data_IF_222185640792
#
_entry.id   IF_222185640792
#
_cell.length_a   1.000
_cell.length_b   1.000
_cell.length_c   1.000
_cell.angle_alpha   90.00
_cell.angle_beta   90.00
_cell.angle_gamma   90.00
#
_symmetry.space_group_name_H-M   'P 1'
#
loop_
_entity.id
_entity.type
_entity.pdbx_description
1 polymer ?
#
# COMPACT_ATOMS: atom_id res chain seq x y z
N UNK A 1 62.57 28.75 35.18
CA UNK A 1 61.66 27.79 35.68
C UNK A 1 60.15 28.67 35.11
N UNK A 2 59.36 27.46 34.50
CA UNK A 2 58.00 28.44 33.51
C UNK A 2 58.13 28.01 32.20
N UNK A 3 58.17 26.83 31.83
CA UNK A 3 57.84 26.59 30.27
C UNK A 3 56.36 26.78 29.75
N UNK A 4 56.70 27.20 28.30
CA UNK A 4 55.94 27.40 27.29
C UNK A 4 54.97 26.15 26.89
N UNK A 5 53.97 26.51 26.89
CA UNK A 5 52.84 25.20 26.07
C UNK A 5 51.47 26.06 25.52
N UNK A 6 51.76 26.21 24.51
CA UNK A 6 50.92 25.78 23.20
C UNK A 6 49.57 25.58 23.34
N UNK A 7 48.24 26.17 22.20
CA UNK A 7 47.33 25.57 21.87
C UNK A 7 46.84 24.34 22.14
N UNK A 8 45.76 24.33 22.56
CA UNK A 8 44.47 23.53 21.95
C UNK A 8 43.05 24.51 22.29
N UNK A 9 41.86 24.54 21.13
CA UNK A 9 41.05 24.65 21.82
C UNK A 9 40.15 23.56 21.38
N UNK A 10 39.31 22.85 22.40
CA UNK A 10 38.45 21.15 22.30
C UNK A 10 37.46 21.92 21.50
N UNK A 11 37.80 21.25 20.26
CA UNK A 11 36.68 20.43 19.48
C UNK A 11 35.98 19.59 19.88
N UNK A 12 34.57 19.78 20.45
CA UNK A 12 33.46 19.13 20.84
C UNK A 12 32.66 19.62 20.29
N UNK A 13 32.32 19.54 18.76
CA UNK A 13 31.32 19.56 17.88
C UNK A 13 29.75 18.40 18.26
N UNK A 14 29.10 18.94 19.43
CA UNK A 14 28.43 18.91 19.90
C UNK A 14 27.44 19.04 18.39
N UNK A 15 26.82 18.03 18.13
CA UNK A 15 25.55 18.24 16.94
C UNK A 15 24.39 17.86 17.73
N UNK A 16 23.93 18.72 18.25
CA UNK A 16 22.73 18.59 19.22
C UNK A 16 21.73 18.50 17.57
N UNK A 17 21.47 17.51 17.45
CA UNK A 17 19.96 17.17 16.33
C UNK A 17 18.82 17.58 17.51
N UNK A 18 19.10 18.62 17.07
CA UNK A 18 17.12 19.40 17.93
C UNK A 18 16.62 18.82 16.39
N UNK A 19 15.85 17.74 17.05
CA UNK A 19 14.58 17.10 16.16
C UNK A 19 13.56 17.90 16.28
N UNK A 20 13.85 18.87 15.82
CA UNK A 20 12.16 19.92 15.46
C UNK A 20 10.88 18.96 15.24
N UNK A 21 10.39 18.55 16.12
CA UNK A 21 9.24 18.22 16.31
C UNK A 21 8.35 19.20 15.51
N UNK A 22 8.15 19.02 14.41
CA UNK A 22 6.56 20.03 13.95
C UNK A 22 5.83 19.46 14.00
N UNK A 23 4.68 20.55 14.54
CA UNK A 23 3.56 19.95 14.63
C UNK A 23 2.80 19.18 13.94
N UNK A 24 2.24 17.80 13.90
CA UNK A 24 2.05 16.89 13.03
C UNK A 24 1.12 17.70 11.67
N UNK A 25 1.99 17.34 10.64
CA UNK A 25 0.98 17.30 9.09
C UNK A 25 0.29 16.19 9.85
N UNK A 26 -2.04 16.84 9.87
CA UNK A 26 -2.56 16.21 9.89
C UNK A 26 -2.62 14.78 8.74
N UNK A 27 -2.02 13.49 9.29
CA UNK A 27 -2.09 12.41 8.02
C UNK A 27 -3.08 12.58 7.11
N UNK A 28 -3.46 13.45 6.45
CA UNK A 28 -3.81 13.21 5.37
C UNK A 28 -4.17 12.20 4.95
N UNK A 29 -4.81 11.05 4.98
CA UNK A 29 -5.06 9.38 4.16
C UNK A 29 -4.21 9.60 2.64
N UNK A 30 -3.23 9.72 2.93
CA UNK A 30 -2.29 9.38 1.66
C UNK A 30 -2.77 8.31 0.60
N UNK A 31 -2.95 9.03 -0.57
CA UNK A 31 -3.44 7.73 -1.36
C UNK A 31 -2.29 6.22 -1.57
N UNK A 32 -2.70 5.41 -1.23
CA UNK A 32 -2.10 4.30 -1.17
C UNK A 32 -1.99 3.24 -2.40
N UNK A 33 -1.00 2.57 -3.14
CA UNK A 33 -1.29 1.44 -3.57
C UNK A 33 -0.76 0.11 -2.88
N UNK A 34 -2.30 -0.51 -3.65
CA UNK A 34 -2.25 -1.86 -2.64
C UNK A 34 -2.06 -2.71 -3.80
N UNK A 35 -1.49 -4.38 -3.73
CA UNK A 35 -0.75 -5.64 -4.18
C UNK A 35 -0.36 -6.59 -3.53
N UNK A 36 -1.01 -7.60 -4.32
CA UNK A 36 -0.22 -8.94 -3.64
C UNK A 36 0.59 -8.97 -3.70
N UNK A 37 1.75 -9.13 -2.45
CA UNK A 37 3.01 -9.57 -2.25
C UNK A 37 2.97 -10.82 -2.42
N UNK A 38 4.21 -11.10 -3.34
CA UNK A 38 4.39 -12.95 -3.59
C UNK A 38 5.13 -13.55 -2.87
N UNK A 39 6.14 -13.12 -1.77
CA UNK A 39 6.90 -13.65 -0.78
C UNK A 39 6.40 -14.04 0.33
N UNK A 40 5.15 -13.08 0.87
CA UNK A 40 4.27 -13.34 2.43
C UNK A 40 3.17 -14.03 1.52
N UNK A 41 2.68 -13.47 0.86
CA UNK A 41 1.56 -13.49 -0.04
C UNK A 41 0.35 -13.04 0.85
N UNK A 42 0.71 -11.85 2.02
CA UNK A 42 0.04 -10.47 2.08
C UNK A 42 -0.43 -9.91 1.21
N UNK A 43 -1.07 -8.20 1.27
CA UNK A 43 -1.22 -7.18 0.83
C UNK A 43 -0.12 -6.36 1.27
N UNK A 44 0.57 -5.74 0.49
CA UNK A 44 1.09 -4.72 0.68
C UNK A 44 0.67 -3.26 0.10
N UNK A 45 1.04 -2.57 1.45
CA UNK A 45 -0.22 -1.16 1.63
C UNK A 45 1.73 -0.24 1.23
N UNK A 46 1.85 0.40 -0.18
CA UNK A 46 2.55 1.50 -0.39
C UNK A 46 1.95 2.67 -0.15
N UNK A 47 2.71 3.91 -0.30
CA UNK A 47 2.01 5.53 -0.38
C UNK A 47 2.52 5.69 -1.87
N UNK A 48 1.90 6.01 -2.27
CA UNK A 48 1.75 6.65 -3.92
C UNK A 48 2.95 7.79 -3.97
N UNK A 49 3.29 8.69 -2.93
CA UNK A 49 3.93 9.54 -2.71
C UNK A 49 5.21 9.26 -2.71
N UNK A 50 5.78 8.93 -1.83
CA UNK A 50 6.75 8.09 -1.33
C UNK A 50 7.37 6.54 -1.73
N UNK A 51 6.46 6.24 -2.31
CA UNK A 51 6.62 4.66 -2.79
C UNK A 51 7.06 3.55 -1.29
N UNK A 52 7.42 4.05 -0.68
CA UNK A 52 7.56 3.35 0.69
C UNK A 52 6.63 2.65 1.22
N UNK A 53 6.86 1.00 1.34
CA UNK A 53 5.88 0.30 2.33
C UNK A 53 5.31 0.71 3.30
N UNK A 54 4.61 0.59 3.73
CA UNK A 54 4.04 1.54 5.31
C UNK A 54 3.62 0.41 6.29
N UNK A 55 2.83 -1.00 5.49
CA UNK A 55 2.51 -2.38 6.06
C UNK A 55 1.85 -3.39 5.54
N UNK A 56 2.07 -4.49 6.12
CA UNK A 56 1.19 -5.50 5.58
C UNK A 56 -0.58 -5.76 5.90
N UNK A 57 -1.49 -6.36 5.05
CA UNK A 57 -2.49 -6.65 5.55
C UNK A 57 -3.21 -7.70 5.29
N UNK A 58 -4.32 -8.45 5.89
CA UNK A 58 -4.69 -9.95 5.38
C UNK A 58 -6.13 -9.38 4.21
N UNK A 59 -6.90 -8.00 4.79
CA UNK A 59 -7.41 -7.50 4.22
C UNK A 59 -7.59 -5.70 4.30
N UNK A 60 -8.31 -5.28 3.07
CA UNK A 60 -8.76 -4.33 3.26
C UNK A 60 -9.71 -3.20 2.25
N UNK A 61 -10.13 -2.02 2.65
CA UNK A 61 -11.25 -1.72 2.11
C UNK A 61 -10.35 -0.18 1.60
N UNK A 62 -10.71 0.16 0.28
CA UNK A 62 -10.65 1.16 -0.31
C UNK A 62 -11.56 2.52 -1.07
N UNK A 63 -11.86 2.94 -0.89
CA UNK A 63 -12.13 4.45 -1.66
C UNK A 63 -11.81 4.88 -2.47
N UNK A 64 -12.14 5.01 -3.75
CA UNK A 64 -11.56 5.99 -5.08
C UNK A 64 -10.86 5.42 -5.53
N UNK A 65 -10.96 3.90 -5.74
CA UNK A 65 -10.15 3.19 -6.47
C UNK A 65 -10.13 3.02 -7.66
N UNK A 66 -8.74 3.10 -8.40
CA UNK A 66 -8.09 2.95 -9.80
C UNK A 66 -7.59 1.36 -9.63
N UNK A 67 -7.82 0.71 -10.86
CA UNK A 67 -7.28 -0.46 -11.20
C UNK A 67 -6.37 -0.11 -12.07
N UNK A 68 -4.63 -0.41 -11.71
CA UNK A 68 -3.92 -0.55 -12.73
C UNK A 68 -2.90 -1.60 -12.75
N UNK A 69 -2.46 -1.74 -14.36
CA UNK A 69 -1.78 -2.98 -15.14
C UNK A 69 -0.81 -2.07 -15.28
N UNK A 70 0.29 -2.73 -15.16
CA UNK A 70 1.74 -2.39 -15.84
C UNK A 70 1.76 -3.52 -16.58
N UNK A 71 1.71 -2.88 -18.37
CA UNK A 71 1.89 -3.92 -19.44
C UNK A 71 2.89 -4.31 -19.50
N UNK A 72 4.42 -3.54 -19.44
CA UNK A 72 5.62 -3.90 -19.38
C UNK A 72 5.70 -4.99 -18.63
N UNK A 73 5.40 -5.02 -17.46
CA UNK A 73 5.47 -5.59 -16.12
C UNK A 73 4.50 -7.37 -16.55
N UNK A 74 3.12 -6.94 -16.89
CA UNK A 74 2.34 -8.24 -17.64
C UNK A 74 3.13 -8.88 -18.73
N UNK A 75 3.49 -8.06 -19.64
CA UNK A 75 4.56 -9.08 -20.65
C UNK A 75 5.32 -9.78 -20.48
N UNK A 76 5.95 -9.28 -19.82
CA UNK A 76 7.13 -10.19 -18.39
C UNK A 76 6.77 -11.06 -18.30
N UNK A 77 5.40 -11.15 -17.18
CA UNK A 77 4.60 -12.39 -16.60
C UNK A 77 4.19 -13.83 -17.99
N UNK A 78 3.93 -13.02 -18.95
CA UNK A 78 2.96 -13.66 -20.07
C UNK A 78 4.38 -14.13 -20.85
N UNK A 79 5.57 -13.86 -21.38
CA UNK A 79 6.33 -14.36 -22.16
C UNK A 79 7.56 -15.60 -20.87
N UNK A 80 7.62 -14.96 -19.55
CA UNK A 80 8.39 -15.95 -18.79
C UNK A 80 7.88 -17.09 -18.14
N UNK A 81 6.74 -16.26 -18.21
CA UNK A 81 5.76 -17.34 -17.31
C UNK A 81 6.29 -17.62 -15.38
N UNK A 82 7.01 -16.30 -15.34
CA UNK A 82 6.98 -16.35 -13.92
C UNK A 82 6.57 -15.64 -13.33
N UNK A 83 5.97 -15.38 -12.33
CA UNK A 83 5.39 -14.12 -11.50
C UNK A 83 6.03 -13.02 -10.98
N UNK A 84 5.40 -11.96 -11.22
CA UNK A 84 5.62 -10.87 -10.89
C UNK A 84 4.81 -9.61 -9.85
N UNK A 85 5.13 -8.70 -9.53
CA UNK A 85 3.73 -7.77 -9.31
C UNK A 85 4.11 -6.72 -10.58
N UNK A 86 2.69 -6.71 -11.33
CA UNK A 86 2.82 -5.87 -12.11
C UNK A 86 0.71 -5.55 -12.56
N UNK A 87 -0.18 -5.87 -11.15
CA UNK A 87 -1.54 -5.15 -10.98
C UNK A 87 -1.26 -4.55 -9.66
N UNK A 88 -1.94 -3.96 -9.38
CA UNK A 88 -2.11 -2.96 -8.57
C UNK A 88 -3.30 -2.30 -8.42
N UNK A 89 -3.73 -1.81 -6.94
CA UNK A 89 -4.78 -1.15 -6.72
C UNK A 89 -4.52 0.19 -6.15
N UNK A 90 -4.86 1.42 -6.51
CA UNK A 90 -4.93 3.00 -5.86
C UNK A 90 -6.08 3.41 -5.35
N UNK A 91 -6.09 3.71 -3.90
CA UNK A 91 -7.40 4.41 -3.12
C UNK A 91 -6.65 5.18 -2.16
N UNK A 92 -7.67 5.39 -1.21
CA UNK A 92 -8.18 5.64 0.24
C UNK A 92 -8.13 4.82 1.03
N UNK A 93 -7.48 4.46 2.18
CA UNK A 93 -7.58 3.48 2.99
C UNK A 93 -9.29 3.89 3.69
N UNK A 94 -10.47 3.11 4.08
CA UNK A 94 -10.79 2.89 4.91
C UNK A 94 -10.84 2.14 6.18
N UNK A 95 -10.58 0.98 6.20
CA UNK A 95 -10.85 -0.05 6.73
C UNK A 95 -9.46 -1.54 6.45
N UNK A 96 -8.62 -1.56 7.71
CA UNK A 96 -7.82 -3.01 7.63
C UNK A 96 -7.60 -3.84 8.17
N UNK A 97 -7.81 -5.06 7.71
CA UNK A 97 -7.71 -6.31 8.68
C UNK A 97 -6.25 -7.12 8.54
N UNK A 98 -5.88 -7.47 10.31
CA UNK A 98 -4.23 -8.31 9.88
C UNK A 98 -3.56 -7.41 9.56
N UNK A 99 -3.15 -6.29 9.64
CA UNK A 99 -2.31 -5.02 9.74
C UNK A 99 -1.08 -5.43 10.61
N UNK A 100 0.14 -5.53 9.61
CA UNK A 100 1.73 -5.65 10.39
C UNK A 100 2.27 -4.96 9.69
N UNK A 101 2.91 -3.54 10.84
CA UNK A 101 3.24 -2.56 10.72
C UNK A 101 4.83 -2.71 9.94
N UNK A 102 5.38 -2.26 9.28
CA UNK A 102 7.07 -2.41 8.21
C UNK A 102 7.82 -1.70 8.40
N UNK A 103 8.62 -1.96 8.84
CA UNK A 103 10.35 -0.88 9.13
C UNK A 103 9.90 0.25 10.04
N UNK A 104 8.92 -0.24 11.22
CA UNK A 104 8.40 0.86 12.16
C UNK A 104 7.79 1.66 11.68
N UNK A 105 7.14 1.95 10.32
CA UNK A 105 5.82 2.65 10.26
C UNK A 105 4.64 2.40 10.27
N UNK A 106 3.59 2.81 10.84
CA UNK A 106 2.42 2.81 11.44
C UNK A 106 1.24 3.67 10.17
N UNK A 107 0.54 3.01 9.82
CA UNK A 107 -0.71 4.07 9.67
C UNK A 107 -1.61 3.96 10.66
N UNK A 108 -2.36 5.00 10.99
CA UNK A 108 -3.49 5.58 11.93
C UNK A 108 -4.35 4.34 11.99
N UNK A 109 -4.98 4.16 13.19
CA UNK A 109 -6.04 2.93 13.31
C UNK A 109 -7.08 3.36 12.49
N UNK A 110 -6.91 2.02 11.28
CA UNK A 110 -8.21 2.25 10.39
C UNK A 110 -8.93 0.54 11.37
N UNK A 111 -9.99 0.35 12.19
CA UNK A 111 -10.07 -0.75 12.41
C UNK A 111 -11.29 -1.72 12.24
N UNK A 112 -11.17 -2.86 11.45
CA UNK A 112 -12.16 -3.19 11.36
C UNK A 112 -12.90 -4.17 12.64
N UNK A 113 -14.36 -3.41 12.83
CA UNK A 113 -14.45 -4.45 14.25
C UNK A 113 -14.05 -6.18 13.53
N UNK A 114 -13.69 -6.94 14.72
CA UNK A 114 -13.65 -7.79 14.89
C UNK A 114 -14.35 -8.40 14.49
N UNK A 115 -14.68 -9.94 12.72
CA UNK A 115 -15.76 -10.35 12.28
C UNK A 115 -16.44 -9.47 11.26
N UNK A 116 -16.27 -8.08 11.43
CA UNK A 116 -16.90 -7.47 10.11
C UNK A 116 -16.45 -8.35 8.57
N UNK A 117 -17.10 -8.93 7.85
CA UNK A 117 -16.35 -8.91 6.69
C UNK A 117 -16.70 -7.92 6.16
N UNK A 118 -15.18 -7.98 5.31
CA UNK A 118 -14.87 -7.33 4.18
C UNK A 118 -16.01 -7.15 2.79
N UNK A 119 -17.52 -7.23 3.13
CA UNK A 119 -18.45 -7.34 2.11
C UNK A 119 -19.17 -5.70 2.37
N UNK A 120 -19.57 -5.40 1.08
CA UNK A 120 -19.93 -4.31 0.28
C UNK A 120 -21.66 -4.51 0.00
N UNK A 121 -22.13 -5.78 0.39
CA UNK A 121 -23.28 -6.37 0.30
C UNK A 121 -23.94 -6.50 -0.97
N UNK A 122 -25.33 -6.09 -1.31
CA UNK A 122 -25.68 -6.58 -2.35
C UNK A 122 -25.66 -6.17 -3.19
N UNK A 123 -25.08 -4.66 -3.13
CA UNK A 123 -25.00 -4.39 -4.97
C UNK A 123 -22.90 -4.08 -5.58
N UNK A 124 -22.88 -5.64 -5.18
CA UNK A 124 -21.09 -5.77 -5.16
C UNK A 124 -20.81 -6.89 -6.22
N UNK A 125 -20.11 -5.96 -7.13
CA UNK A 125 -19.33 -6.88 -8.25
C UNK A 125 -18.09 -7.27 -7.89
N UNK A 126 -18.24 -8.69 -8.33
CA UNK A 126 -16.76 -9.52 -8.13
C UNK A 126 -15.85 -9.46 -9.18
N UNK A 127 -14.91 -8.78 -8.63
CA UNK A 127 -13.39 -8.52 -9.63
C UNK A 127 -12.34 -9.49 -9.86
N UNK A 128 -11.83 -9.86 -10.98
CA UNK A 128 -11.22 -10.70 -11.42
C UNK A 128 -9.91 -10.52 -12.41
N UNK A 129 -8.90 -10.46 -12.22
CA UNK A 129 -7.27 -10.15 -13.12
C UNK A 129 -6.52 -11.75 -13.15
N UNK A 130 -6.49 -11.66 -14.29
CA UNK A 130 -5.68 -13.04 -14.90
C UNK A 130 -4.43 -12.44 -15.88
N UNK A 131 -3.66 -12.65 -15.61
CA UNK A 131 -2.24 -11.78 -17.03
C UNK A 131 -2.83 -12.21 -18.21
N UNK A 132 -2.79 -13.92 -18.32
CA UNK A 132 -3.33 -14.48 -19.44
C UNK A 132 -4.32 -14.83 -20.34
N UNK A 133 -5.63 -14.06 -19.33
CA UNK A 133 -7.06 -14.05 -20.14
C UNK A 133 -6.78 -12.65 -20.86
N UNK A 134 -7.10 -11.22 -19.51
CA UNK A 134 -7.22 -10.16 -19.92
C UNK A 134 -6.33 -9.19 -19.27
N UNK A 135 -6.14 -7.79 -20.35
CA UNK A 135 -4.92 -6.85 -19.97
C UNK A 135 -5.08 -6.19 -19.05
N UNK A 136 -6.69 -6.04 -18.02
CA UNK A 136 -6.86 -5.25 -17.55
C UNK A 136 -7.81 -5.97 -16.27
N UNK A 137 -8.51 -5.66 -15.31
CA UNK A 137 -9.17 -6.24 -14.29
C UNK A 137 -10.94 -6.25 -15.03
N UNK A 138 -11.74 -6.86 -14.77
CA UNK A 138 -12.94 -7.02 -15.16
C UNK A 138 -13.74 -7.63 -14.21
N UNK A 139 -14.90 -7.75 -14.18
CA UNK A 139 -16.25 -7.67 -13.20
C UNK A 139 -16.68 -9.35 -13.94
N UNK A 140 -17.69 -9.76 -12.86
CA UNK A 140 -18.18 -11.09 -13.43
C UNK A 140 -19.09 -11.27 -14.37
N UNK A 141 -18.94 -10.25 -15.20
CA UNK A 141 -20.09 -10.11 -16.19
C UNK A 141 -18.81 -10.00 -17.69
N UNK A 142 -17.51 -9.75 -17.56
CA UNK A 142 -16.32 -10.02 -18.24
C UNK A 142 -15.95 -8.04 -18.84
N UNK A 143 -17.33 -7.12 -18.06
CA UNK A 143 -17.09 -5.86 -18.48
C UNK A 143 -15.78 -5.39 -17.98
N UNK A 144 -14.66 -3.91 -18.77
CA UNK A 144 -13.70 -3.74 -18.13
C UNK A 144 -14.21 -2.75 -16.72
N UNK A 145 -12.97 -3.11 -15.62
CA UNK A 145 -13.17 -2.38 -14.55
C UNK A 145 -12.16 -1.76 -14.60
N UNK A 146 -11.87 -0.23 -14.59
CA UNK A 146 -10.78 0.77 -14.37
C UNK A 146 -10.73 1.81 -13.04
N UNK A 147 -12.19 1.25 -12.14
CA UNK A 147 -12.49 2.41 -10.90
C UNK A 147 -13.61 1.52 -10.51
N UNK A 148 -13.62 2.52 -9.33
CA UNK A 148 -14.88 2.25 -8.45
C UNK A 148 -15.10 2.64 -7.43
N UNK A 149 -16.01 2.88 -6.89
CA UNK A 149 -16.37 3.98 -5.56
C UNK A 149 -16.01 3.58 -4.62
N UNK A 150 -16.29 2.25 -3.81
CA UNK A 150 -15.39 1.08 -3.34
C UNK A 150 -14.76 -0.45 -3.58
N UNK A 151 -13.61 -0.59 -3.06
CA UNK A 151 -13.12 -1.69 -3.18
C UNK A 151 -12.56 -2.46 -1.99
N UNK A 152 -13.20 -4.03 -1.76
CA UNK A 152 -12.66 -4.94 -0.88
C UNK A 152 -11.39 -5.82 -1.17
N UNK A 153 -10.61 -6.15 -1.16
CA UNK A 153 -9.42 -6.83 -1.55
C UNK A 153 -8.79 -7.70 -0.03
N UNK A 154 -8.75 -8.77 -0.66
CA UNK A 154 -8.46 -9.94 0.25
C UNK A 154 -7.16 -10.95 -0.19
N UNK A 155 -5.98 -10.47 0.57
CA UNK A 155 -5.15 -11.15 0.22
C UNK A 155 -4.74 -12.79 -0.77
N UNK A 156 -5.80 -13.41 -0.37
CA UNK A 156 -6.65 -14.66 -1.45
C UNK A 156 -6.97 -14.22 -2.48
N UNK A 157 -6.82 -13.26 -3.07
CA UNK A 157 -6.95 -12.01 -4.26
C UNK A 157 -8.69 -12.39 -4.81
N UNK A 158 -9.19 -12.57 -3.53
CA UNK A 158 -10.99 -12.01 -4.32
C UNK A 158 -10.88 -10.85 -3.73
N UNK A 159 -11.49 -10.04 -4.92
CA UNK A 159 -11.73 -9.06 -4.89
C UNK A 159 -13.53 -8.66 -5.39
N UNK A 160 -13.88 -7.49 -4.60
CA UNK A 160 -15.68 -6.79 -4.39
C UNK A 160 -15.26 -5.78 -4.84
N UNK A 161 -16.58 -4.83 -5.43
CA UNK A 161 -16.26 -3.61 -5.34
C UNK A 161 -17.90 -3.23 -5.90
N UNK A 162 -17.81 -1.65 -5.40
CA UNK A 162 -18.72 -1.22 -5.84
C UNK A 162 -18.55 -0.15 -6.73
N UNK A 163 -19.22 -0.69 -8.17
CA UNK A 163 -18.71 0.28 -9.04
C UNK A 163 -19.76 1.46 -8.93
N UNK A 164 -19.35 3.01 -9.87
CA UNK A 164 -19.70 4.03 -10.19
C UNK A 164 -20.91 4.29 -11.16
#
# INVERSE_FOLDING_TARGET
>A
MGHDEHLRPSTTNSIRFSIILHPTRPVMLNRVRVYRNLNNGLLSIQEVGSGLILAHCAALRLRDALFKVNEQGRQRVVQTRRKSVHAHVEGLIEEVEGLVSYKGRSLPAFAFPPGAPCDLGNQRRSLRYTPYKWPTFVDEHLQVVTQAKVVCIQASGRMSATLS
#
